data_IF_191653396443
#
_entry.id   IF_191653396443
#
_cell.length_a   1.000
_cell.length_b   1.000
_cell.length_c   1.000
_cell.angle_alpha   90.00
_cell.angle_beta   90.00
_cell.angle_gamma   90.00
#
_symmetry.space_group_name_H-M   'P 1'
#
loop_
_entity.id
_entity.type
_entity.pdbx_description
1 polymer ?
#
# COMPACT_ATOMS: atom_id res chain seq x y z
N UNK A 1 -56.72 21.30 8.10
CA UNK A 1 -56.88 21.99 6.14
C UNK A 1 -55.96 20.55 5.88
N UNK A 2 -56.38 19.70 4.83
CA UNK A 2 -55.56 18.98 4.07
C UNK A 2 -54.65 19.31 3.28
N UNK A 3 -53.75 19.04 2.78
CA UNK A 3 -52.76 19.29 1.92
C UNK A 3 -52.96 18.90 0.90
N UNK A 4 -53.54 18.10 -0.53
CA UNK A 4 -53.97 17.71 -1.60
C UNK A 4 -52.70 17.03 -1.96
N UNK A 5 -52.62 16.05 -2.12
CA UNK A 5 -51.70 15.42 -3.28
C UNK A 5 -51.62 15.66 -4.62
N UNK A 6 -51.11 15.95 -5.17
CA UNK A 6 -50.77 15.92 -6.44
C UNK A 6 -50.01 15.20 -7.49
N UNK A 7 -50.27 13.87 -7.82
CA UNK A 7 -49.98 12.85 -9.05
C UNK A 7 -49.94 13.89 -10.41
N UNK A 8 -48.80 13.90 -10.99
CA UNK A 8 -48.99 14.08 -12.22
C UNK A 8 -47.97 13.05 -12.85
N UNK A 9 -48.47 12.02 -13.91
CA UNK A 9 -48.22 10.94 -15.03
C UNK A 9 -47.91 11.55 -15.98
N UNK A 10 -47.09 11.01 -16.79
CA UNK A 10 -46.83 11.19 -18.42
C UNK A 10 -45.84 12.39 -18.71
N UNK A 11 -44.82 12.22 -19.80
CA UNK A 11 -44.83 11.14 -20.64
C UNK A 11 -43.42 10.77 -21.69
N UNK A 12 -43.19 9.67 -21.91
CA UNK A 12 -42.15 9.38 -23.22
C UNK A 12 -41.48 10.34 -24.37
N UNK A 13 -40.55 9.91 -24.37
CA UNK A 13 -39.36 9.72 -25.78
C UNK A 13 -38.31 9.67 -25.11
N UNK A 14 -37.60 8.48 -26.25
CA UNK A 14 -37.78 8.28 -27.36
C UNK A 14 -36.26 8.60 -27.98
N UNK A 15 -35.05 8.11 -27.57
CA UNK A 15 -34.08 8.43 -27.33
C UNK A 15 -32.94 7.24 -28.48
N UNK A 16 -33.11 7.08 -29.66
CA UNK A 16 -32.36 5.97 -30.37
C UNK A 16 -30.74 6.34 -30.47
N UNK A 17 -29.70 5.39 -30.08
CA UNK A 17 -28.17 5.23 -30.13
C UNK A 17 -27.76 5.95 -31.88
N UNK A 18 -27.44 6.27 -32.05
CA UNK A 18 -26.93 6.68 -33.40
C UNK A 18 -25.05 6.15 -33.01
N UNK A 19 -24.86 5.19 -33.51
CA UNK A 19 -23.64 4.08 -33.88
C UNK A 19 -22.82 5.33 -34.66
N UNK A 20 -21.82 5.58 -34.88
CA UNK A 20 -20.71 6.28 -35.59
C UNK A 20 -19.48 5.15 -35.91
N UNK A 21 -20.03 4.85 -37.20
CA UNK A 21 -19.17 3.88 -37.46
C UNK A 21 -17.15 4.59 -37.44
N UNK A 22 -16.43 3.62 -36.78
CA UNK A 22 -15.14 4.06 -37.14
C UNK A 22 -14.57 3.93 -38.33
N UNK A 23 -14.14 4.77 -39.33
CA UNK A 23 -13.71 4.58 -40.44
C UNK A 23 -11.82 4.73 -40.16
N UNK A 24 -11.71 3.28 -40.08
CA UNK A 24 -10.10 2.97 -40.30
C UNK A 24 -9.54 3.01 -41.49
N UNK A 25 -8.92 3.81 -41.87
CA UNK A 25 -8.17 3.86 -43.06
C UNK A 25 -7.17 2.24 -43.70
N UNK A 26 -7.15 2.22 -45.20
CA UNK A 26 -6.32 1.01 -45.60
C UNK A 26 -4.82 1.38 -45.31
N UNK A 27 -4.00 1.04 -45.18
CA UNK A 27 -2.42 0.80 -45.48
C UNK A 27 -2.06 1.16 -46.72
N UNK A 28 -0.58 1.81 -45.97
CA UNK A 28 0.25 2.14 -47.20
C UNK A 28 1.65 1.16 -47.18
N UNK A 29 1.29 0.90 -48.28
CA UNK A 29 2.74 0.02 -48.60
C UNK A 29 3.94 0.51 -48.22
N UNK A 30 4.43 0.56 -47.23
CA UNK A 30 6.20 0.97 -47.13
C UNK A 30 6.69 0.44 -47.68
N UNK A 31 7.64 0.62 -48.76
CA UNK A 31 8.91 -0.18 -49.15
C UNK A 31 10.40 0.78 -48.22
N UNK A 32 10.72 -1.02 -47.80
CA UNK A 32 12.14 -0.14 -47.36
C UNK A 32 12.48 -1.65 -47.28
N UNK A 33 13.59 -2.13 -48.49
CA UNK A 33 14.89 -1.74 -48.65
C UNK A 33 15.79 -3.08 -47.76
N UNK A 34 15.92 -4.00 -48.19
CA UNK A 34 17.10 -5.01 -48.24
C UNK A 34 17.76 -4.46 -47.11
N UNK A 35 18.62 -5.35 -46.10
CA UNK A 35 19.72 -5.62 -45.53
C UNK A 35 19.62 -7.45 -44.95
N UNK A 36 20.65 -7.61 -45.63
CA UNK A 36 21.60 -9.00 -45.26
C UNK A 36 21.38 -9.98 -44.64
N UNK A 37 21.46 -11.02 -45.00
CA UNK A 37 21.98 -12.61 -44.68
C UNK A 37 23.28 -12.26 -44.22
N UNK A 38 23.15 -12.77 -42.60
CA UNK A 38 24.35 -13.42 -41.83
C UNK A 38 23.65 -14.44 -40.80
N UNK A 39 24.31 -15.38 -41.79
CA UNK A 39 24.01 -16.70 -41.09
C UNK A 39 24.95 -17.19 -39.83
N UNK A 40 24.70 -17.20 -38.38
CA UNK A 40 25.19 -18.14 -37.97
C UNK A 40 24.41 -18.75 -37.10
N UNK A 41 25.34 -20.51 -36.40
CA UNK A 41 24.02 -21.35 -36.16
C UNK A 41 23.90 -21.67 -34.62
N UNK A 42 22.94 -22.58 -34.15
CA UNK A 42 22.82 -23.48 -33.29
C UNK A 42 24.45 -23.52 -32.25
N UNK A 43 23.71 -23.30 -30.88
CA UNK A 43 24.43 -24.06 -29.69
C UNK A 43 23.52 -25.09 -29.66
N UNK A 44 24.15 -26.34 -29.27
CA UNK A 44 23.30 -27.39 -28.81
C UNK A 44 23.85 -27.34 -27.54
N UNK A 45 22.69 -27.06 -26.70
CA UNK A 45 23.36 -27.69 -24.99
C UNK A 45 22.65 -28.79 -24.67
N UNK A 46 23.26 -30.00 -24.76
CA UNK A 46 23.14 -31.31 -24.42
C UNK A 46 22.46 -31.38 -22.92
N UNK A 47 21.25 -32.40 -22.96
CA UNK A 47 20.70 -33.24 -21.97
C UNK A 47 21.64 -34.24 -21.94
N UNK A 48 21.93 -34.13 -20.36
CA UNK A 48 22.24 -35.74 -19.92
C UNK A 48 21.94 -35.74 -18.58
N UNK A 49 20.63 -36.97 -18.77
CA UNK A 49 20.72 -37.31 -17.41
C UNK A 49 21.41 -38.37 -16.45
N UNK A 50 22.29 -37.97 -15.82
CA UNK A 50 22.97 -39.32 -14.56
C UNK A 50 21.99 -39.33 -13.40
N UNK A 51 21.07 -40.45 -13.30
CA UNK A 51 20.98 -41.21 -12.09
C UNK A 51 21.59 -41.27 -11.38
N UNK A 52 21.56 -41.07 -9.77
CA UNK A 52 21.33 -41.87 -9.16
C UNK A 52 21.64 -41.35 -7.78
N UNK A 53 21.13 -42.07 -6.29
CA UNK A 53 21.03 -41.49 -5.00
C UNK A 53 21.24 -41.47 -3.48
N UNK A 54 20.65 -40.99 -2.97
CA UNK A 54 20.70 -41.29 -1.46
C UNK A 54 22.06 -40.92 -0.82
N UNK A 55 21.56 -39.91 0.35
CA UNK A 55 23.13 -39.98 1.26
C UNK A 55 22.53 -38.89 2.40
N UNK A 56 22.64 -39.38 3.63
CA UNK A 56 22.17 -38.63 4.65
C UNK A 56 23.48 -37.62 5.42
N UNK A 57 23.59 -36.27 6.23
CA UNK A 57 23.82 -35.76 6.97
C UNK A 57 24.83 -34.86 6.61
N UNK A 58 25.18 -33.45 7.06
CA UNK A 58 25.00 -32.89 8.68
C UNK A 58 24.93 -31.80 8.57
N UNK A 59 24.19 -31.22 9.66
CA UNK A 59 24.27 -29.86 10.27
C UNK A 59 25.23 -28.88 9.75
N UNK A 60 24.71 -27.43 9.26
CA UNK A 60 25.52 -26.62 8.88
C UNK A 60 25.12 -25.39 9.29
N UNK A 61 24.86 -25.18 10.84
CA UNK A 61 24.37 -23.60 11.30
C UNK A 61 25.81 -22.89 10.65
N UNK A 62 25.51 -22.28 9.50
CA UNK A 62 26.02 -20.93 9.32
C UNK A 62 25.41 -19.60 9.41
N UNK A 63 26.05 -19.24 10.93
CA UNK A 63 25.65 -17.87 11.58
C UNK A 63 26.39 -16.40 11.08
N UNK A 64 25.69 -15.66 10.90
CA UNK A 64 26.25 -14.19 10.47
C UNK A 64 26.83 -13.77 9.80
N UNK A 65 26.06 -13.19 8.77
CA UNK A 65 26.53 -12.16 7.71
C UNK A 65 25.29 -10.81 7.41
N UNK A 66 25.60 -9.70 8.52
CA UNK A 66 24.36 -8.84 8.31
C UNK A 66 25.42 -7.77 7.69
N UNK A 67 24.89 -8.17 6.15
CA UNK A 67 25.31 -6.83 5.18
C UNK A 67 25.37 -5.64 5.79
N UNK A 68 25.62 -4.87 6.50
CA UNK A 68 25.27 -3.21 7.02
C UNK A 68 25.62 -2.39 5.15
N UNK A 69 24.19 -2.33 4.66
CA UNK A 69 24.46 -1.26 3.49
C UNK A 69 24.00 -0.07 3.99
N UNK A 70 25.58 0.77 3.47
CA UNK A 70 25.52 1.89 3.68
C UNK A 70 25.01 2.76 4.30
N UNK A 71 24.65 3.57 4.96
CA UNK A 71 23.60 4.95 4.87
C UNK A 71 24.85 6.05 5.19
N UNK A 72 24.68 6.35 3.74
CA UNK A 72 25.40 7.51 3.32
C UNK A 72 24.79 8.82 3.76
N UNK A 73 24.90 9.61 4.88
CA UNK A 73 24.70 10.75 5.08
C UNK A 73 25.16 11.58 4.46
N UNK A 74 24.39 12.19 3.35
CA UNK A 74 23.74 13.14 2.75
C UNK A 74 23.34 14.28 3.42
N UNK A 75 23.86 15.86 3.37
CA UNK A 75 23.51 17.31 3.79
C UNK A 75 22.78 17.50 4.62
N UNK A 76 23.13 18.04 5.55
CA UNK A 76 22.42 19.13 6.06
C UNK A 76 23.65 19.96 6.61
N UNK A 77 23.94 21.28 5.91
CA UNK A 77 24.32 22.54 6.04
C UNK A 77 23.82 23.32 6.41
N UNK A 78 24.25 23.14 8.09
CA UNK A 78 23.75 24.14 8.48
C UNK A 78 23.94 25.73 8.67
N UNK A 79 23.59 26.15 7.34
CA UNK A 79 23.85 27.58 7.26
C UNK A 79 22.99 28.48 7.99
N UNK A 80 23.43 29.24 9.12
CA UNK A 80 22.62 30.19 10.35
C UNK A 80 23.33 30.28 11.59
N UNK A 81 23.54 31.43 11.64
CA UNK A 81 23.54 32.78 10.92
C UNK A 81 24.65 33.59 11.80
N UNK A 82 25.01 34.54 11.03
CA UNK A 82 25.99 35.65 11.42
C UNK A 82 25.20 36.75 12.33
N UNK A 83 25.66 36.61 13.58
CA UNK A 83 25.48 37.61 14.56
C UNK A 83 26.28 38.92 14.04
N UNK A 84 26.00 39.28 12.96
CA UNK A 84 26.06 40.98 12.74
C UNK A 84 25.93 42.19 14.22
N UNK A 85 26.87 42.64 14.55
CA UNK A 85 26.79 43.84 15.33
C UNK A 85 26.14 44.02 15.96
N UNK A 86 26.55 44.48 17.66
CA UNK A 86 25.81 45.54 18.63
C UNK A 86 27.05 46.26 18.85
N UNK A 87 27.40 46.99 18.37
CA UNK A 87 28.61 47.90 18.29
C UNK A 87 28.27 48.98 20.13
N UNK A 88 28.63 48.46 21.01
CA UNK A 88 28.34 49.60 21.84
C UNK A 88 29.08 51.12 21.55
N UNK A 89 28.08 51.89 21.30
CA UNK A 89 27.95 53.40 20.79
C UNK A 89 28.40 53.72 22.30
N UNK A 90 29.33 54.88 22.29
CA UNK A 90 29.75 55.58 23.07
C UNK A 90 28.65 56.18 23.51
N UNK A 91 28.64 56.65 24.97
CA UNK A 91 27.57 57.45 26.29
C UNK A 91 29.37 58.46 26.30
N UNK A 92 29.30 59.33 25.39
CA UNK A 92 30.02 60.76 26.26
C UNK A 92 29.90 61.12 27.30
N UNK A 93 30.54 60.97 28.40
CA UNK A 93 30.53 61.69 29.87
C UNK A 93 30.55 62.86 29.27
N UNK A 94 29.97 63.64 29.47
CA UNK A 94 29.33 65.28 29.35
C UNK A 94 29.71 65.65 30.74
N UNK A 95 30.72 66.96 30.91
CA UNK A 95 31.69 67.37 32.11
C UNK A 95 30.52 68.34 32.32
N UNK A 96 30.94 68.46 34.16
CA UNK A 96 30.94 69.50 34.88
C UNK A 96 31.78 69.48 35.75
N UNK A 97 32.61 69.93 35.50
CA UNK A 97 33.59 70.31 36.69
C UNK A 97 33.71 71.60 36.47
N UNK A 98 32.75 71.98 37.48
CA UNK A 98 32.71 73.42 37.51
C UNK A 98 33.67 73.50 39.39
N UNK A 99 35.15 73.79 39.03
CA UNK A 99 35.88 73.91 40.10
C UNK A 99 37.66 74.25 39.51
N UNK A 100 38.18 75.37 39.21
CA UNK A 100 38.37 76.34 40.59
C UNK A 100 39.42 77.47 39.97
N UNK A 101 38.66 78.31 39.97
CA UNK A 101 39.40 79.81 39.35
C UNK A 101 40.12 80.14 40.55
N UNK A 102 41.90 79.64 40.21
CA UNK A 102 42.87 79.88 40.69
C UNK A 102 43.33 81.86 40.53
N UNK A 103 43.20 82.40 41.05
CA UNK A 103 42.71 84.27 41.28
C UNK A 103 44.24 83.77 41.72
N UNK A 104 44.92 84.31 41.40
CA UNK A 104 46.67 84.70 41.34
C UNK A 104 46.16 86.07 42.35
N UNK A 105 46.51 85.80 43.89
CA UNK A 105 46.45 87.23 44.76
C UNK A 105 48.14 87.65 44.67
N UNK A 106 48.33 89.08 43.92
CA UNK A 106 49.27 89.63 43.79
C UNK A 106 49.14 90.45 45.02
N UNK A 107 50.60 89.96 46.01
CA UNK A 107 51.04 90.37 47.02
C UNK A 107 51.61 92.11 47.22
N UNK A 108 50.73 92.91 47.03
CA UNK A 108 51.21 94.16 47.44
C UNK A 108 51.56 94.71 48.55
N UNK A 109 53.16 94.32 49.37
CA UNK A 109 53.17 94.78 50.19
C UNK A 109 53.63 96.69 50.10
N UNK A 110 52.79 97.22 50.73
CA UNK A 110 52.61 98.75 51.55
C UNK A 110 52.42 98.72 52.89
N UNK A 111 53.52 98.63 53.52
CA UNK A 111 54.14 98.89 55.01
C UNK A 111 54.23 100.54 54.82
N UNK A 112 53.04 101.05 55.17
CA UNK A 112 52.84 102.16 55.89
C UNK A 112 52.32 102.45 56.99
N UNK A 113 53.46 102.76 58.03
CA UNK A 113 53.19 102.79 59.30
C UNK A 113 51.96 103.78 59.47
N UNK A 114 51.56 104.19 60.72
CA UNK A 114 51.57 105.16 61.51
C UNK A 114 51.71 105.30 63.24
N UNK A 115 52.63 106.02 63.39
CA UNK A 115 52.40 107.30 64.75
C UNK A 115 51.43 106.51 66.03
N UNK A 116 51.62 106.11 66.97
CA UNK A 116 50.87 106.32 68.53
C UNK A 116 51.34 107.53 68.57
N UNK A 117 50.48 108.52 68.15
CA UNK A 117 50.20 109.90 69.28
C UNK A 117 49.18 109.16 70.16
N UNK A 118 49.95 109.52 71.50
CA UNK A 118 48.89 109.45 72.66
C UNK A 118 48.10 111.11 73.20
N UNK A 119 47.08 110.98 72.48
CA UNK A 119 46.12 111.74 72.70
C UNK A 119 45.12 111.87 73.91
N UNK A 120 45.48 112.23 74.93
CA UNK A 120 44.03 112.41 75.98
C UNK A 120 42.83 112.83 75.34
N UNK A 121 41.59 111.72 75.49
CA UNK A 121 40.61 111.94 74.38
C UNK A 121 39.57 112.20 76.01
N UNK A 122 39.38 113.55 76.74
CA UNK A 122 38.49 113.48 77.81
C UNK A 122 36.90 113.41 77.05
N UNK A 123 36.39 113.22 77.74
CA UNK A 123 34.31 113.38 77.49
C UNK A 123 33.76 113.77 75.82
N UNK A 124 33.89 113.05 74.72
CA UNK A 124 33.84 113.25 73.77
C UNK A 124 32.88 111.51 73.18
N UNK A 125 33.16 110.40 74.10
CA UNK A 125 32.59 109.06 73.88
C UNK A 125 30.96 109.17 74.22
N UNK A 126 30.12 110.01 74.23
CA UNK A 126 28.88 109.81 74.66
C UNK A 126 27.91 110.31 73.32
N UNK A 127 28.87 111.42 72.74
CA UNK A 127 27.90 111.68 71.08
C UNK A 127 28.41 110.76 70.12
N UNK A 128 29.42 110.17 70.39
CA UNK A 128 29.78 108.88 69.14
C UNK A 128 28.90 107.94 69.33
N UNK A 129 28.60 107.13 70.73
CA UNK A 129 27.07 106.12 70.74
C UNK A 129 25.97 106.59 70.44
N UNK A 130 25.65 107.64 70.90
CA UNK A 130 24.47 108.50 70.14
C UNK A 130 24.02 108.55 68.91
N UNK A 131 25.58 108.87 68.07
CA UNK A 131 25.42 108.81 67.22
C UNK A 131 25.21 107.47 66.15
N UNK A 132 25.89 106.72 66.70
CA UNK A 132 25.81 104.93 66.17
C UNK A 132 24.22 104.52 66.85
N UNK A 133 24.11 104.72 67.75
CA UNK A 133 22.34 104.71 67.75
C UNK A 133 21.74 104.68 66.99
N UNK A 134 21.37 105.77 66.56
CA UNK A 134 20.64 107.15 65.25
C UNK A 134 20.98 106.23 64.04
N UNK A 135 22.23 106.37 63.47
CA UNK A 135 22.46 105.65 62.54
C UNK A 135 21.94 103.75 62.29
N UNK A 136 21.78 103.53 63.12
CA UNK A 136 21.08 101.86 63.46
C UNK A 136 19.83 102.37 63.28
N UNK A 137 19.10 103.15 63.90
CA UNK A 137 17.73 103.27 63.86
C UNK A 137 17.25 103.71 62.35
N UNK A 138 18.13 104.61 61.73
CA UNK A 138 17.75 104.89 60.10
C UNK A 138 17.84 103.48 59.66
N UNK A 139 18.99 102.50 59.43
CA UNK A 139 19.62 101.53 59.08
C UNK A 139 18.09 100.65 59.67
N UNK A 140 17.37 100.17 60.57
CA UNK A 140 16.48 99.37 60.76
C UNK A 140 15.26 100.17 60.17
N UNK A 141 14.87 101.65 59.88
CA UNK A 141 14.03 101.87 59.43
C UNK A 141 13.96 102.41 57.72
N UNK A 142 14.98 101.89 57.31
CA UNK A 142 14.98 101.62 56.29
C UNK A 142 15.13 100.39 55.50
N UNK A 143 15.66 98.85 56.70
CA UNK A 143 15.43 97.53 56.56
C UNK A 143 13.68 96.91 56.40
N UNK A 144 13.11 98.04 57.42
CA UNK A 144 12.14 97.97 57.27
C UNK A 144 10.87 98.57 56.40
N UNK A 145 11.44 99.94 55.78
CA UNK A 145 10.79 100.17 54.58
C UNK A 145 10.80 99.39 52.96
N UNK A 146 12.14 98.88 52.88
CA UNK A 146 12.52 97.52 51.89
C UNK A 146 11.64 96.10 51.98
N UNK A 147 11.34 96.09 53.05
CA UNK A 147 10.53 94.77 53.65
C UNK A 147 9.30 94.61 53.10
N UNK A 148 8.44 96.20 53.78
CA UNK A 148 7.20 96.79 53.04
C UNK A 148 6.79 96.59 51.75
N UNK A 149 8.12 97.21 51.43
CA UNK A 149 7.79 96.45 49.32
C UNK A 149 8.09 95.63 49.15
N UNK A 150 8.51 94.34 50.15
CA UNK A 150 8.31 93.43 49.66
C UNK A 150 9.87 93.06 48.68
N UNK A 151 10.30 93.86 48.72
CA UNK A 151 11.97 93.49 47.79
C UNK A 151 12.86 92.42 48.58
N UNK A 152 12.67 92.11 49.77
CA UNK A 152 13.52 91.28 50.72
C UNK A 152 12.77 90.16 51.17
N UNK A 153 13.63 88.87 50.70
CA UNK A 153 13.23 87.55 51.24
C UNK A 153 13.36 87.42 53.08
N UNK A 154 12.60 86.51 53.44
CA UNK A 154 12.42 86.53 54.81
C UNK A 154 13.43 86.03 55.15
N UNK A 155 14.59 84.85 54.54
CA UNK A 155 15.49 84.70 55.15
C UNK A 155 16.82 85.63 55.35
N UNK A 156 16.49 86.71 53.88
CA UNK A 156 17.71 87.71 53.83
C UNK A 156 17.11 88.79 55.02
N UNK A 157 15.93 89.10 55.47
CA UNK A 157 15.87 90.06 56.47
C UNK A 157 15.87 89.53 57.98
N UNK A 158 15.79 88.12 58.05
CA UNK A 158 16.36 87.65 59.41
C UNK A 158 17.73 87.85 59.55
N UNK A 159 18.07 87.48 58.30
CA UNK A 159 19.96 87.76 58.07
C UNK A 159 20.10 89.29 58.51
N UNK A 160 19.88 90.35 58.14
CA UNK A 160 19.77 91.87 58.32
C UNK A 160 19.34 91.57 60.11
N UNK A 161 18.74 91.52 60.46
CA UNK A 161 18.19 91.33 61.98
C UNK A 161 19.04 91.14 63.07
N UNK A 162 20.03 90.19 62.56
CA UNK A 162 20.85 88.81 63.38
C UNK A 162 22.08 90.47 63.45
N UNK A 163 22.80 90.64 62.55
CA UNK A 163 23.69 91.69 61.99
C UNK A 163 23.05 93.12 62.74
N UNK A 164 22.06 93.55 62.74
CA UNK A 164 21.77 94.43 63.27
C UNK A 164 21.94 94.75 64.82
N UNK A 165 21.42 92.83 65.87
CA UNK A 165 21.43 92.66 66.86
C UNK A 165 22.93 92.56 67.22
N UNK A 166 23.83 91.93 66.28
CA UNK A 166 25.06 92.13 66.35
C UNK A 166 25.59 93.62 66.96
N UNK A 167 25.47 94.76 65.77
CA UNK A 167 25.76 95.72 66.08
C UNK A 167 25.26 96.87 67.15
N UNK A 168 24.45 96.57 67.45
CA UNK A 168 23.68 96.90 68.90
C UNK A 168 24.31 96.50 70.55
N UNK A 169 24.37 94.89 70.08
CA UNK A 169 25.56 94.36 70.97
C UNK A 169 27.18 94.89 70.89
N UNK A 170 27.43 95.63 70.10
CA UNK A 170 29.03 96.06 70.04
C UNK A 170 28.64 97.40 70.78
N UNK A 171 27.66 98.43 70.62
CA UNK A 171 27.38 99.61 71.16
C UNK A 171 27.07 99.69 72.84
N UNK A 172 26.22 98.66 73.18
CA UNK A 172 26.02 97.98 74.53
C UNK A 172 26.72 98.09 75.88
N UNK A 173 28.49 98.37 75.40
CA UNK A 173 29.38 98.13 76.17
C UNK A 173 29.06 98.46 77.57
N UNK A 174 29.26 98.05 78.99
CA UNK A 174 28.88 98.18 80.33
C UNK A 174 28.64 100.14 80.80
N UNK A 175 29.70 100.48 79.97
CA UNK A 175 29.76 102.22 80.41
C UNK A 175 28.08 102.64 79.90
N UNK A 176 27.75 102.53 78.81
CA UNK A 176 26.38 102.99 78.15
C UNK A 176 25.03 102.94 78.94
N UNK A 177 25.46 101.72 79.52
CA UNK A 177 24.01 101.65 80.44
C UNK A 177 23.84 102.27 81.56
N UNK A 178 24.75 103.11 82.06
CA UNK A 178 24.54 103.88 83.38
C UNK A 178 23.99 105.09 82.60
N UNK A 179 23.44 105.66 81.59
CA UNK A 179 22.58 107.07 81.29
C UNK A 179 21.35 106.40 80.74
N UNK A 180 20.43 107.07 81.44
CA UNK A 180 19.24 106.50 81.32
C UNK A 180 18.39 106.66 79.88
N UNK A 181 19.40 108.13 79.12
CA UNK A 181 18.31 108.13 78.02
C UNK A 181 18.52 107.05 76.83
N UNK A 182 20.37 107.03 77.00
CA UNK A 182 21.01 106.10 76.04
C UNK A 182 19.96 104.21 75.91
N UNK A 183 19.63 104.13 77.59
CA UNK A 183 18.71 102.66 77.71
C UNK A 183 17.67 103.00 77.22
N UNK A 184 16.51 103.85 77.05
CA UNK A 184 15.12 104.26 76.35
C UNK A 184 15.46 103.93 74.93
N UNK A 185 16.58 104.43 74.32
CA UNK A 185 16.83 104.04 72.89
C UNK A 185 17.12 102.95 72.57
N UNK A 186 17.95 102.03 73.12
CA UNK A 186 18.28 100.75 73.18
C UNK A 186 17.29 99.71 73.11
N UNK A 187 16.13 100.53 74.22
CA UNK A 187 15.19 99.23 74.58
C UNK A 187 14.09 99.24 73.15
N UNK A 188 14.22 100.58 73.02
CA UNK A 188 13.26 101.05 71.79
C UNK A 188 13.88 100.28 70.19
N UNK A 189 15.53 99.81 69.63
CA UNK A 189 15.60 99.39 68.64
C UNK A 189 15.47 97.72 68.86
N UNK A 190 15.72 97.48 70.15
CA UNK A 190 15.68 96.32 70.46
C UNK A 190 14.50 95.62 70.54
N UNK A 191 13.32 96.11 70.91
CA UNK A 191 11.98 96.12 71.04
C UNK A 191 11.48 96.43 69.02
N UNK A 192 11.95 96.91 68.17
CA UNK A 192 11.43 97.30 66.86
C UNK A 192 12.69 96.13 66.24
N UNK A 193 13.69 95.43 66.47
CA UNK A 193 14.14 94.52 65.91
C UNK A 193 13.38 93.40 66.10
N UNK A 194 12.88 93.24 67.49
CA UNK A 194 12.56 91.76 67.69
C UNK A 194 10.63 91.68 66.96
N UNK A 195 10.23 92.68 66.67
CA UNK A 195 9.09 93.33 66.12
C UNK A 195 9.17 92.54 64.83
N UNK A 196 10.34 93.16 64.04
CA UNK A 196 10.71 92.70 62.75
C UNK A 196 10.83 91.37 62.70
N UNK A 197 11.52 90.26 63.78
CA UNK A 197 12.13 89.02 63.58
C UNK A 197 10.72 88.67 63.66
N UNK A 198 9.53 88.53 64.16
CA UNK A 198 8.21 88.05 64.61
C UNK A 198 7.79 88.23 63.02
N UNK A 199 7.93 89.27 62.49
CA UNK A 199 6.77 89.86 60.83
C UNK A 199 7.86 88.71 60.01
N UNK A 200 9.13 88.81 60.26
CA UNK A 200 9.83 87.73 59.14
C UNK A 200 9.53 85.98 58.99
N UNK A 201 9.53 85.71 60.42
CA UNK A 201 9.02 84.21 60.52
C UNK A 201 7.55 84.07 60.42
N UNK A 202 6.50 85.04 60.42
CA UNK A 202 5.73 84.80 60.06
C UNK A 202 5.12 84.88 58.74
N UNK A 203 5.93 85.77 58.04
CA UNK A 203 6.20 85.63 56.25
C UNK A 203 6.69 84.11 55.90
N UNK A 204 7.68 84.16 56.28
CA UNK A 204 8.77 82.87 55.70
C UNK A 204 7.62 81.36 56.08
N UNK A 205 7.12 81.49 56.85
CA UNK A 205 6.01 80.20 57.73
C UNK A 205 5.03 80.21 56.30
N UNK A 206 4.17 81.41 56.48
CA UNK A 206 3.31 81.54 55.32
C UNK A 206 4.07 81.54 53.61
N UNK A 207 4.99 81.68 53.24
CA UNK A 207 5.61 81.40 52.18
C UNK A 207 5.95 80.13 51.59
N UNK A 208 6.67 79.00 53.09
CA UNK A 208 6.53 77.84 53.02
C UNK A 208 5.45 76.93 52.78
N UNK A 209 4.13 77.24 53.78
CA UNK A 209 3.29 76.70 53.38
C UNK A 209 2.33 76.92 51.81
N UNK A 210 2.42 78.26 51.19
CA UNK A 210 2.44 78.63 50.20
C UNK A 210 3.03 77.84 49.09
N UNK A 211 4.09 77.65 49.43
CA UNK A 211 5.01 76.68 48.21
C UNK A 211 4.49 75.01 48.35
N UNK A 212 4.19 74.76 49.64
CA UNK A 212 4.34 73.44 50.12
C UNK A 212 2.53 73.20 49.68
N UNK A 213 1.61 74.29 49.44
CA UNK A 213 0.59 73.78 48.39
C UNK A 213 0.63 73.79 47.27
N UNK A 214 1.24 74.79 46.18
CA UNK A 214 1.39 74.92 45.11
C UNK A 214 2.00 73.64 44.79
N UNK A 215 3.35 73.72 45.61
CA UNK A 215 3.95 71.97 45.42
C UNK A 215 3.04 70.91 44.95
N UNK A 216 2.34 71.09 46.10
CA UNK A 216 0.85 69.52 46.24
C UNK A 216 0.22 69.58 45.05
N UNK A 217 -0.27 70.71 44.48
CA UNK A 217 -1.01 70.73 43.17
C UNK A 217 -0.16 70.26 41.61
N UNK A 218 0.91 70.92 42.07
CA UNK A 218 1.87 70.67 40.81
C UNK A 218 1.96 69.45 40.37
N UNK A 219 2.29 68.21 41.87
CA UNK A 219 2.85 66.92 41.75
C UNK A 219 1.59 66.31 41.45
N UNK A 220 0.14 67.05 42.28
CA UNK A 220 -1.32 65.79 41.62
C UNK A 220 -1.41 66.11 40.24
N UNK A 221 -1.22 67.25 39.30
CA UNK A 221 -1.46 67.54 38.20
C UNK A 221 -0.20 66.32 37.11
N UNK A 222 0.71 65.98 37.84
CA UNK A 222 1.75 65.89 37.22
C UNK A 222 1.45 64.17 37.86
N UNK A 223 0.90 63.69 38.52
CA UNK A 223 0.28 61.89 38.98
C UNK A 223 -0.89 61.96 37.96
N UNK A 224 -1.63 62.41 37.91
CA UNK A 224 -3.05 62.58 36.60
C UNK A 224 -2.65 62.26 34.89
N UNK A 225 -1.80 63.14 35.15
CA UNK A 225 -0.79 62.98 33.57
C UNK A 225 -0.30 61.59 33.11
N UNK A 226 0.20 61.30 34.14
CA UNK A 226 1.44 60.15 34.55
C UNK A 226 0.01 59.11 34.49
N UNK A 227 -1.10 58.94 35.60
CA UNK A 227 -1.74 57.52 35.37
C UNK A 227 -2.93 57.52 34.28
N UNK A 228 -3.18 58.94 33.35
CA UNK A 228 -3.85 59.23 32.05
C UNK A 228 -3.31 58.39 30.85
N UNK A 229 -0.97 58.86 31.27
CA UNK A 229 -0.75 57.68 29.58
C UNK A 229 -0.76 56.21 30.45
N UNK A 230 -0.22 55.86 31.31
CA UNK A 230 -0.47 54.70 31.84
C UNK A 230 -1.51 53.36 31.32
N UNK A 231 -2.79 54.20 31.59
CA UNK A 231 -4.26 54.17 31.07
C UNK A 231 -4.34 53.69 29.61
N UNK A 232 -3.63 55.07 28.92
CA UNK A 232 -3.39 54.61 27.71
C UNK A 232 -2.37 53.74 27.09
N UNK A 233 -1.70 53.33 27.49
CA UNK A 233 -0.30 52.58 27.35
C UNK A 233 -0.90 50.93 27.51
N UNK A 234 -1.96 50.90 28.47
CA UNK A 234 -2.25 49.63 28.72
C UNK A 234 -3.56 49.33 28.05
N UNK A 235 -4.52 50.01 27.46
CA UNK A 235 -5.24 50.19 26.46
C UNK A 235 -4.69 49.45 25.17
N UNK A 236 -3.39 50.46 24.72
CA UNK A 236 -2.83 49.72 23.37
C UNK A 236 -2.44 48.14 23.90
N UNK A 237 -1.84 48.15 24.70
CA UNK A 237 -1.02 46.84 24.74
C UNK A 237 -2.74 45.88 25.15
N UNK A 238 -3.69 45.94 25.76
CA UNK A 238 -5.01 45.30 25.53
C UNK A 238 -5.49 44.77 23.90
N UNK A 239 -5.40 46.36 23.35
CA UNK A 239 -5.58 46.33 21.74
C UNK A 239 -4.82 45.04 21.17
N UNK A 240 -3.78 45.29 21.35
CA UNK A 240 -2.81 44.80 20.20
C UNK A 240 -2.53 42.90 21.04
N UNK A 241 -2.70 42.66 22.42
CA UNK A 241 -3.09 41.33 22.97
C UNK A 241 -4.40 40.60 22.14
N UNK A 242 -5.28 41.34 21.95
CA UNK A 242 -6.54 41.23 21.41
C UNK A 242 -6.64 40.46 20.07
N UNK A 243 -5.83 41.59 18.86
CA UNK A 243 -5.26 41.23 18.00
C UNK A 243 -4.45 40.33 17.54
N UNK A 244 -3.78 40.09 18.33
CA UNK A 244 -2.80 38.39 18.22
C UNK A 244 -3.72 36.97 19.07
N UNK A 245 -4.42 37.37 20.09
CA UNK A 245 -5.64 36.39 20.17
C UNK A 245 -6.35 35.95 18.59
N UNK A 246 -6.84 36.96 18.25
CA UNK A 246 -7.80 37.01 16.86
C UNK A 246 -6.69 36.24 15.95
N UNK A 247 -5.82 36.85 15.50
CA UNK A 247 -4.64 36.42 14.39
C UNK A 247 -4.80 35.02 14.63
N UNK A 248 -4.52 34.60 15.89
CA UNK A 248 -3.61 32.75 16.47
C UNK A 248 -5.07 32.21 16.33
N UNK A 249 -6.28 32.75 16.94
CA UNK A 249 -7.57 32.23 16.28
C UNK A 249 -7.85 31.43 15.15
N UNK A 250 -7.62 32.56 14.28
CA UNK A 250 -7.57 32.61 12.47
C UNK A 250 -6.23 31.85 12.36
N UNK A 251 -5.67 31.42 12.26
CA UNK A 251 -4.15 30.28 12.08
C UNK A 251 -4.41 28.99 12.47
N UNK A 252 -5.27 28.80 13.63
CA UNK A 252 -5.52 28.02 14.05
C UNK A 252 -6.74 26.98 13.63
N UNK A 253 -7.79 27.87 13.24
CA UNK A 253 -8.94 27.61 12.34
C UNK A 253 -8.37 27.00 11.19
N UNK A 254 -7.14 27.83 10.76
CA UNK A 254 -6.83 27.44 8.96
C UNK A 254 -6.17 26.22 9.30
N UNK A 255 -5.41 25.77 10.47
CA UNK A 255 -4.67 24.76 10.89
C UNK A 255 -5.49 23.06 10.71
N UNK A 256 -6.71 23.49 11.88
CA UNK A 256 -7.89 22.65 12.00
C UNK A 256 -8.57 22.19 10.24
N UNK A 257 -8.86 23.21 9.46
CA UNK A 257 -9.26 23.36 8.24
C UNK A 257 -8.35 22.39 7.27
N UNK A 258 -7.14 22.40 7.07
CA UNK A 258 -6.17 21.84 6.64
C UNK A 258 -5.99 20.36 7.03
N UNK A 259 -6.13 20.09 8.09
CA UNK A 259 -6.17 18.74 8.65
C UNK A 259 -7.16 18.08 8.39
N UNK A 260 -8.39 18.47 8.57
CA UNK A 260 -9.19 17.79 8.56
C UNK A 260 -9.90 17.08 7.02
N UNK A 261 -9.34 18.57 6.28
CA UNK A 261 -8.71 18.26 4.69
C UNK A 261 -7.73 17.40 4.16
N UNK A 262 -6.76 17.07 5.28
CA UNK A 262 -6.15 16.20 4.83
C UNK A 262 -6.66 14.84 5.52
N UNK A 263 -7.22 14.48 6.51
CA UNK A 263 -8.43 13.50 6.99
C UNK A 263 -8.83 12.66 6.03
N UNK A 264 -9.79 14.05 5.22
CA UNK A 264 -10.90 13.19 4.28
C UNK A 264 -10.45 12.80 2.90
N UNK A 265 -8.74 13.40 2.41
CA UNK A 265 -7.91 12.59 1.24
C UNK A 265 -7.39 11.11 1.76
N UNK A 266 -6.65 10.71 3.24
CA UNK A 266 -6.53 9.79 3.29
C UNK A 266 -7.65 8.53 3.12
N UNK A 267 -8.29 9.75 3.67
CA UNK A 267 -9.96 8.11 4.05
C UNK A 267 -10.62 7.57 2.62
N UNK A 268 -10.79 9.00 1.26
CA UNK A 268 -10.80 8.59 0.09
C UNK A 268 -9.62 7.44 -0.86
N UNK A 269 -8.08 7.68 -0.42
CA UNK A 269 -7.62 6.94 -0.81
C UNK A 269 -7.94 5.96 -0.36
N UNK A 270 -8.05 5.19 0.61
CA UNK A 270 -8.07 4.09 1.43
C UNK A 270 -9.20 3.69 0.84
N UNK A 271 -10.47 4.13 0.79
CA UNK A 271 -11.55 3.48 -0.01
C UNK A 271 -11.19 3.59 -1.32
N UNK A 272 -10.48 3.90 -2.13
CA UNK A 272 -10.51 3.78 -3.65
C UNK A 272 -8.94 2.23 -3.39
N UNK A 273 -8.14 1.99 -2.42
CA UNK A 273 -7.22 0.97 -2.66
C UNK A 273 -8.31 -0.01 -2.07
N UNK A 274 -9.74 -0.18 -1.40
CA UNK A 274 -10.12 -1.58 -0.88
C UNK A 274 -11.01 -1.58 -1.99
N UNK A 275 -11.23 -0.67 -2.68
CA UNK A 275 -12.31 -0.85 -3.93
C UNK A 275 -11.39 -1.62 -5.48
N UNK A 276 -10.29 -1.36 -5.09
CA UNK A 276 -9.10 -1.70 -6.07
C UNK A 276 -8.95 -3.21 -5.44
N UNK A 277 -8.71 -3.79 -4.21
CA UNK A 277 -8.32 -4.50 -3.39
C UNK A 277 -9.50 -5.72 -3.75
N UNK A 278 -10.81 -4.81 -3.94
CA UNK A 278 -12.00 -6.26 -3.84
C UNK A 278 -12.45 -6.40 -5.50
N UNK A 279 -11.45 -5.37 -6.47
CA UNK A 279 -12.10 -5.75 -7.76
C UNK A 279 -10.89 -6.45 -8.50
N UNK A 280 -9.65 -6.76 -7.89
CA UNK A 280 -8.84 -7.70 -7.76
C UNK A 280 -9.14 -8.70 -7.24
N UNK A 281 -9.68 -9.22 -6.28
CA UNK A 281 -10.20 -10.19 -5.39
C UNK A 281 -10.97 -10.84 -6.31
N UNK A 282 -12.05 -10.03 -6.77
CA UNK A 282 -12.97 -10.67 -7.85
C UNK A 282 -12.80 -11.25 -9.33
N UNK A 283 -11.86 -10.58 -9.85
CA UNK A 283 -11.11 -11.08 -10.77
C UNK A 283 -10.47 -12.10 -10.76
N UNK A 284 -9.68 -12.48 -9.34
CA UNK A 284 -9.04 -14.28 -9.04
C UNK A 284 -10.28 -15.08 -9.25
N UNK A 285 -11.11 -14.84 -8.18
CA UNK A 285 -12.40 -15.46 -8.23
C UNK A 285 -13.06 -15.86 -9.51
N UNK A 286 -13.18 -15.07 -10.35
CA UNK A 286 -13.89 -15.55 -11.91
C UNK A 286 -12.82 -16.18 -12.41
N UNK A 287 -11.01 -16.00 -12.54
CA UNK A 287 -10.40 -16.90 -13.08
C UNK A 287 -10.63 -18.38 -12.20
N UNK A 288 -11.36 -18.31 -11.11
CA UNK A 288 -10.96 -19.49 -10.57
C UNK A 288 -12.27 -20.58 -10.70
N UNK A 289 -12.98 -19.96 -11.00
CA UNK A 289 -14.30 -20.58 -11.62
C UNK A 289 -14.29 -20.77 -12.63
N UNK A 290 -13.94 -20.44 -13.92
CA UNK A 290 -13.61 -20.48 -15.17
C UNK A 290 -12.65 -21.58 -15.06
N UNK A 291 -11.07 -22.15 -14.23
CA UNK A 291 -10.64 -22.90 -14.27
C UNK A 291 -11.57 -24.44 -13.75
N UNK A 292 -11.91 -24.42 -12.53
CA UNK A 292 -13.22 -25.23 -11.98
C UNK A 292 -13.85 -25.86 -13.18
N UNK A 293 -14.93 -25.03 -14.11
CA UNK A 293 -15.52 -25.37 -15.16
C UNK A 293 -15.00 -26.10 -16.21
N UNK A 294 -13.65 -25.19 -16.44
CA UNK A 294 -13.10 -26.48 -17.47
C UNK A 294 -12.56 -27.40 -16.58
N UNK A 295 -12.58 -27.92 -15.53
CA UNK A 295 -12.34 -29.10 -15.00
C UNK A 295 -13.23 -30.26 -14.98
N UNK A 296 -14.33 -29.45 -14.32
CA UNK A 296 -15.74 -30.09 -14.51
C UNK A 296 -15.90 -30.76 -15.66
N UNK A 297 -15.83 -30.01 -17.03
CA UNK A 297 -16.21 -30.30 -18.56
C UNK A 297 -15.51 -31.58 -18.97
N UNK A 298 -13.58 -31.48 -18.22
CA UNK A 298 -12.52 -32.31 -18.49
C UNK A 298 -13.32 -33.81 -17.70
N UNK A 299 -13.55 -33.85 -16.71
CA UNK A 299 -14.09 -34.71 -15.97
C UNK A 299 -15.42 -35.30 -16.87
N UNK A 300 -16.00 -34.22 -17.26
CA UNK A 300 -17.47 -35.22 -17.92
C UNK A 300 -16.81 -35.59 -19.30
N UNK A 301 -15.87 -35.43 -19.73
CA UNK A 301 -15.38 -36.01 -20.95
C UNK A 301 -14.78 -37.41 -20.68
N UNK A 302 -14.06 -37.24 -19.74
CA UNK A 302 -13.51 -38.62 -19.09
C UNK A 302 -14.01 -39.87 -18.76
N UNK A 303 -14.97 -39.12 -17.99
CA UNK A 303 -16.55 -40.37 -17.82
C UNK A 303 -17.59 -40.72 -18.70
N UNK A 304 -17.50 -39.64 -19.91
CA UNK A 304 -18.17 -40.26 -21.44
C UNK A 304 -17.43 -41.26 -22.20
N UNK A 305 -15.82 -41.01 -22.32
CA UNK A 305 -15.09 -41.81 -22.98
C UNK A 305 -14.55 -43.25 -22.17
N UNK A 306 -14.72 -42.71 -20.78
CA UNK A 306 -14.51 -44.06 -20.25
C UNK A 306 -15.95 -45.22 -20.38
N UNK A 307 -17.40 -44.65 -20.03
CA UNK A 307 -18.33 -45.53 -20.36
C UNK A 307 -18.29 -45.78 -22.06
N UNK A 308 -18.12 -44.77 -23.18
CA UNK A 308 -17.76 -45.55 -24.27
C UNK A 308 -16.88 -47.16 -24.51
N UNK A 309 -15.67 -46.39 -23.89
CA UNK A 309 -14.80 -47.72 -23.68
C UNK A 309 -15.66 -48.90 -22.86
N UNK A 310 -15.91 -48.58 -21.94
CA UNK A 310 -17.08 -50.01 -21.10
C UNK A 310 -18.20 -50.69 -22.35
N UNK A 311 -18.59 -49.91 -23.18
CA UNK A 311 -19.54 -50.18 -23.71
C UNK A 311 -18.99 -50.61 -25.27
N UNK A 312 -17.84 -50.19 -26.04
CA UNK A 312 -17.19 -50.88 -26.71
C UNK A 312 -16.33 -52.29 -26.36
N UNK A 313 -15.62 -52.41 -25.60
CA UNK A 313 -15.01 -53.69 -24.56
C UNK A 313 -16.58 -54.70 -24.11
N UNK A 314 -17.75 -54.45 -24.00
CA UNK A 314 -18.68 -55.23 -24.12
C UNK A 314 -19.18 -55.86 -25.52
N UNK A 315 -18.70 -54.84 -26.10
CA UNK A 315 -19.82 -55.46 -27.78
C UNK A 315 -18.81 -56.15 -28.28
N UNK A 316 -17.13 -55.69 -28.21
CA UNK A 316 -15.90 -56.81 -28.34
C UNK A 316 -16.43 -58.01 -27.94
N UNK A 317 -16.58 -58.26 -26.45
CA UNK A 317 -16.49 -59.69 -25.55
C UNK A 317 -18.45 -59.68 -26.23
N UNK A 318 -19.15 -59.64 -26.74
CA UNK A 318 -20.49 -60.17 -27.34
C UNK A 318 -19.66 -60.44 -28.65
N UNK A 319 -19.08 -59.94 -29.60
CA UNK A 319 -18.71 -60.81 -30.83
C UNK A 319 -18.05 -61.67 -30.69
N UNK A 320 -16.78 -61.99 -30.06
CA UNK A 320 -16.01 -63.21 -29.72
C UNK A 320 -17.18 -64.15 -29.01
N UNK A 321 -18.09 -63.82 -28.77
CA UNK A 321 -18.91 -65.25 -28.02
C UNK A 321 -19.44 -65.58 -29.05
N UNK A 322 -20.14 -64.29 -29.76
CA UNK A 322 -21.08 -65.24 -30.88
C UNK A 322 -19.97 -65.86 -31.93
N UNK A 323 -18.87 -65.38 -32.67
CA UNK A 323 -17.68 -66.25 -33.11
C UNK A 323 -17.50 -67.14 -32.24
N UNK A 324 -17.29 -67.92 -31.29
CA UNK A 324 -17.27 -68.78 -30.78
C UNK A 324 -18.74 -69.86 -30.71
N UNK A 325 -19.69 -69.59 -30.55
CA UNK A 325 -20.90 -70.15 -30.76
C UNK A 325 -20.94 -70.70 -31.83
N UNK A 326 -20.88 -69.49 -32.85
CA UNK A 326 -21.19 -70.13 -34.70
C UNK A 326 -19.80 -70.80 -34.82
N UNK A 327 -18.48 -71.16 -34.42
CA UNK A 327 -17.72 -72.20 -34.94
C UNK A 327 -18.06 -73.41 -33.72
N UNK A 328 -18.79 -73.28 -32.50
CA UNK A 328 -18.81 -74.60 -31.98
C UNK A 328 -20.42 -75.42 -33.25
N UNK A 329 -21.58 -74.07 -33.36
CA UNK A 329 -22.52 -74.70 -34.37
C UNK A 329 -21.98 -75.47 -35.90
N UNK A 330 -21.19 -74.66 -36.56
CA UNK A 330 -20.33 -74.88 -37.60
C UNK A 330 -19.39 -76.43 -37.30
N UNK A 331 -19.07 -76.59 -36.12
CA UNK A 331 -18.28 -77.78 -35.47
C UNK A 331 -19.31 -79.28 -35.60
N UNK A 332 -20.52 -78.92 -34.93
CA UNK A 332 -21.71 -79.65 -34.94
C UNK A 332 -22.16 -79.81 -35.86
N UNK A 333 -22.84 -79.15 -37.21
CA UNK A 333 -22.80 -79.26 -38.15
C UNK A 333 -22.16 -80.41 -39.29
N UNK A 334 -20.39 -79.78 -39.07
CA UNK A 334 -19.59 -80.59 -39.77
C UNK A 334 -19.43 -81.97 -39.25
N UNK A 335 -19.66 -82.33 -38.03
CA UNK A 335 -19.61 -83.47 -37.33
C UNK A 335 -21.53 -84.48 -37.69
N UNK A 336 -21.91 -83.57 -37.73
CA UNK A 336 -23.42 -84.73 -38.30
C UNK A 336 -23.42 -84.65 -39.93
N UNK A 337 -22.97 -84.12 -40.56
CA UNK A 337 -22.29 -84.45 -41.88
C UNK A 337 -21.73 -85.15 -42.54
N UNK A 338 -20.16 -85.09 -41.92
CA UNK A 338 -19.69 -86.55 -41.40
C UNK A 338 -20.21 -87.97 -40.42
N UNK A 339 -21.49 -87.79 -40.03
CA UNK A 339 -22.20 -88.98 -39.12
C UNK A 339 -23.15 -89.48 -40.32
N UNK A 340 -23.56 -88.32 -41.21
CA UNK A 340 -24.88 -88.55 -42.45
C UNK A 340 -24.10 -89.00 -43.78
N UNK A 341 -23.15 -88.69 -43.79
CA UNK A 341 -22.41 -89.46 -44.87
C UNK A 341 -21.64 -90.42 -44.74
N UNK A 342 -21.44 -90.85 -43.33
CA UNK A 342 -21.01 -92.50 -43.15
C UNK A 342 -22.31 -93.16 -43.47
N UNK A 343 -23.38 -92.66 -42.88
CA UNK A 343 -24.87 -93.83 -42.61
C UNK A 343 -25.13 -93.75 -44.43
N UNK A 344 -24.75 -92.94 -45.23
CA UNK A 344 -24.74 -93.03 -46.87
C UNK A 344 -23.76 -94.00 -47.23
N UNK A 345 -23.24 -94.20 -46.82
CA UNK A 345 -22.15 -94.58 -46.99
C UNK A 345 -21.81 -96.48 -46.52
N UNK A 346 -22.88 -96.36 -45.18
CA UNK A 346 -23.29 -97.64 -45.11
C UNK A 346 -24.32 -98.00 -45.72
N UNK A 347 -25.18 -97.73 -45.68
CA UNK A 347 -26.80 -97.60 -46.92
C UNK A 347 -26.16 -98.19 -48.48
N UNK A 348 -25.40 -97.42 -48.49
CA UNK A 348 -24.76 -97.82 -50.19
C UNK A 348 -24.29 -98.78 -50.43
N UNK A 349 -23.32 -99.56 -49.17
CA UNK A 349 -22.44 -100.26 -49.31
C UNK A 349 -23.57 -101.96 -48.80
N UNK A 350 -24.67 -101.27 -47.79
CA UNK A 350 -25.71 -102.72 -47.93
C UNK A 350 -26.46 -102.93 -48.92
N UNK A 351 -26.47 -101.54 -49.93
CA UNK A 351 -27.55 -101.66 -51.12
C UNK A 351 -26.27 -102.75 -52.15
N UNK A 352 -25.24 -102.21 -52.18
CA UNK A 352 -24.01 -103.38 -53.38
C UNK A 352 -23.93 -104.16 -52.72
N UNK A 353 -23.90 -104.67 -51.47
CA UNK A 353 -24.08 -105.92 -50.80
C UNK A 353 -25.23 -107.09 -51.54
N UNK A 354 -26.58 -106.25 -51.36
CA UNK A 354 -27.51 -106.90 -51.77
C UNK A 354 -27.59 -106.90 -53.17
N UNK A 355 -27.05 -106.38 -54.24
CA UNK A 355 -26.95 -106.02 -55.89
C UNK A 355 -26.26 -107.22 -56.00
N UNK A 356 -25.13 -107.45 -55.34
CA UNK A 356 -23.87 -108.58 -55.61
C UNK A 356 -24.49 -109.75 -55.05
N UNK A 357 -25.53 -110.16 -54.20
CA UNK A 357 -25.93 -111.17 -53.26
C UNK A 357 -27.42 -111.62 -54.18
N UNK A 358 -27.55 -110.65 -55.58
CA UNK A 358 -28.97 -111.08 -56.16
C UNK A 358 -27.84 -111.44 -57.68
N UNK A 359 -27.07 -110.74 -58.24
CA UNK A 359 -26.35 -110.88 -58.83
C UNK A 359 -25.33 -112.38 -59.15
N UNK A 360 -24.68 -112.10 -58.18
CA UNK A 360 -24.56 -114.04 -57.60
C UNK A 360 -25.43 -115.12 -57.53
N UNK A 361 -26.70 -114.75 -56.91
CA UNK A 361 -27.84 -115.52 -57.17
C UNK A 361 -28.41 -115.17 -58.79
N UNK A 362 -28.49 -114.52 -59.39
CA UNK A 362 -28.84 -114.72 -60.99
C UNK A 362 -28.33 -115.39 -61.39
N UNK A 363 -26.69 -115.54 -61.66
CA UNK A 363 -25.18 -115.95 -61.93
C UNK A 363 -25.19 -117.67 -62.10
N UNK A 364 -25.68 -118.01 -60.72
CA UNK A 364 -26.19 -119.23 -60.07
C UNK A 364 -27.14 -119.68 -60.95
N UNK A 365 -28.26 -119.46 -61.59
CA UNK A 365 -29.37 -119.67 -62.24
C UNK A 365 -29.08 -119.57 -63.27
N UNK A 366 -28.09 -118.76 -64.15
CA UNK A 366 -27.20 -118.88 -65.39
C UNK A 366 -27.25 -119.94 -65.96
N UNK A 367 -25.77 -120.11 -64.88
CA UNK A 367 -25.08 -121.38 -64.86
C UNK A 367 -25.89 -122.33 -64.79
N UNK A 368 -26.53 -122.98 -63.96
CA UNK A 368 -27.54 -123.66 -63.78
C UNK A 368 -28.18 -124.61 -65.41
N UNK A 369 -28.85 -123.48 -65.98
CA UNK A 369 -29.24 -123.43 -66.97
C UNK A 369 -28.41 -123.79 -68.43
N UNK A 370 -27.10 -123.62 -68.72
CA UNK A 370 -26.16 -124.07 -69.10
C UNK A 370 -25.33 -125.10 -68.87
N UNK A 371 -25.65 -125.79 -67.64
CA UNK A 371 -24.50 -126.95 -67.61
C UNK A 371 -26.11 -128.02 -67.72
N UNK A 372 -27.18 -128.24 -67.58
CA UNK A 372 -28.36 -128.85 -67.97
C UNK A 372 -28.08 -129.15 -69.06
N UNK A 373 -27.97 -128.08 -70.26
CA UNK A 373 -28.04 -127.99 -71.75
C UNK A 373 -26.73 -128.64 -72.69
N UNK A 374 -26.27 -129.07 -71.67
CA UNK A 374 -24.43 -129.41 -72.00
C UNK A 374 -25.14 -130.68 -71.76
N UNK A 375 -25.57 -131.28 -70.69
CA UNK A 375 -25.49 -132.90 -70.32
C UNK A 375 -26.76 -133.43 -71.40
N UNK A 376 -27.87 -131.94 -71.65
CA UNK A 376 -29.00 -133.02 -72.87
C UNK A 376 -28.32 -132.91 -74.51
N UNK A 377 -27.13 -132.38 -74.80
CA UNK A 377 -26.63 -132.41 -75.73
C UNK A 377 -26.15 -133.80 -75.75
N UNK A 378 -25.24 -134.62 -74.74
CA UNK A 378 -24.16 -135.10 -74.71
C UNK A 378 -25.13 -136.49 -74.45
N UNK A 379 -26.31 -136.84 -74.02
CA UNK A 379 -27.60 -137.82 -74.08
C UNK A 379 -27.35 -137.98 -75.42
N UNK A 380 -27.97 -136.76 -76.19
CA UNK A 380 -28.21 -136.76 -77.59
C UNK A 380 -27.19 -137.51 -78.27
N UNK A 381 -26.00 -137.41 -78.14
CA UNK A 381 -24.78 -137.96 -78.84
C UNK A 381 -23.96 -139.23 -78.61
N UNK A 382 -24.55 -139.79 -77.24
CA UNK A 382 -24.59 -141.17 -76.87
C UNK A 382 -25.69 -142.00 -77.69
N UNK A 383 -26.98 -141.38 -77.70
CA UNK A 383 -28.26 -142.08 -78.38
C UNK A 383 -27.90 -142.01 -79.66
N UNK A 384 -27.31 -141.02 -79.94
CA UNK A 384 -27.04 -141.37 -81.77
C UNK A 384 -26.10 -142.17 -82.18
N UNK A 385 -24.76 -142.47 -81.63
CA UNK A 385 -23.87 -143.70 -81.49
C UNK A 385 -24.73 -144.70 -81.50
N UNK A 386 -25.40 -145.11 -80.11
CA UNK A 386 -25.37 -146.32 -79.95
C UNK A 386 -26.54 -147.06 -81.35
N UNK A 387 -27.19 -145.63 -81.59
CA UNK A 387 -28.16 -146.69 -82.53
C UNK A 387 -27.58 -146.78 -84.07
N UNK A 388 -26.37 -146.58 -83.73
CA UNK A 388 -25.47 -146.53 -85.45
C UNK A 388 -24.84 -148.03 -84.82
N UNK A 389 -24.28 -148.14 -83.78
CA UNK A 389 -23.89 -149.69 -82.95
C UNK A 389 -24.71 -150.62 -83.59
N UNK A 390 -26.12 -150.49 -83.35
CA UNK A 390 -27.00 -151.38 -83.90
C UNK A 390 -27.14 -151.49 -84.84
N UNK A 391 -27.14 -150.60 -85.64
CA UNK A 391 -27.59 -150.49 -87.12
C UNK A 391 -26.11 -151.34 -87.75
N UNK A 392 -24.74 -150.98 -87.56
CA UNK A 392 -23.73 -151.82 -87.70
C UNK A 392 -23.54 -153.54 -87.94
N UNK A 393 -24.42 -153.61 -86.59
CA UNK A 393 -24.31 -154.90 -86.37
C UNK A 393 -25.65 -155.74 -87.19
N UNK A 394 -26.59 -155.40 -87.16
CA UNK A 394 -27.42 -155.58 -87.77
C UNK A 394 -26.76 -156.03 -89.32
N UNK A 395 -26.51 -155.17 -89.99
CA UNK A 395 -26.29 -155.35 -91.03
C UNK A 395 -24.91 -156.53 -91.46
N UNK A 396 -23.84 -156.68 -90.08
CA UNK A 396 -23.40 -157.96 -90.18
C UNK A 396 -23.95 -159.00 -90.02
N UNK A 397 -25.00 -158.96 -89.37
CA UNK A 397 -25.61 -160.00 -89.14
C UNK A 397 -26.82 -160.72 -90.25
N UNK A 398 -26.92 -159.69 -91.27
CA UNK A 398 -27.84 -159.64 -92.58
C UNK A 398 -26.81 -160.07 -93.80
N UNK A 399 -25.60 -159.82 -93.04
CA UNK A 399 -24.46 -160.40 -94.34
C UNK A 399 -23.82 -161.86 -93.97
N UNK A 400 -23.93 -162.47 -93.00
CA UNK A 400 -24.01 -163.78 -92.36
C UNK A 400 -24.83 -164.44 -93.20
N UNK A 401 -26.24 -163.83 -92.29
CA UNK A 401 -27.62 -164.73 -92.86
C UNK A 401 -27.61 -165.10 -94.51
N UNK A 402 -27.49 -164.09 -95.33
CA UNK A 402 -27.40 -164.65 -96.87
C UNK A 402 -26.02 -165.03 -96.99
N UNK A 403 -24.76 -165.00 -96.12
CA UNK A 403 -23.80 -166.16 -96.56
C UNK A 403 -24.31 -167.84 -96.39
N UNK A 404 -24.93 -168.14 -95.05
CA UNK A 404 -25.58 -169.21 -94.75
C UNK A 404 -27.26 -169.75 -95.71
N UNK A 405 -27.71 -168.80 -96.27
CA UNK A 405 -28.42 -169.11 -96.65
C UNK A 405 -27.91 -170.00 -98.54
N UNK A 406 -26.84 -168.85 -98.71
CA UNK A 406 -26.17 -169.26 -99.99
C UNK A 406 -25.57 -170.58 -99.50
N UNK A 407 -24.45 -171.06 -98.49
CA UNK A 407 -24.76 -172.33 -98.27
C UNK A 407 -25.85 -173.13 -98.16
N UNK A 408 -27.33 -172.70 -97.45
CA UNK A 408 -27.86 -173.55 -97.56
C UNK A 408 -28.43 -174.29 -99.09
N UNK A 409 -28.52 -173.35 -99.89
CA UNK A 409 -28.66 -173.40 -101.39
C UNK A 409 -27.73 -174.01 -102.32
N UNK A 410 -26.23 -173.69 -101.71
CA UNK A 410 -25.32 -174.92 -102.19
C UNK A 410 -25.89 -176.80 -101.68
N UNK A 411 -25.64 -176.96 -100.08
CA UNK A 411 -26.18 -177.80 -100.04
C UNK A 411 -27.52 -178.66 -100.64
N UNK A 412 -28.85 -177.59 -100.60
CA UNK A 412 -29.70 -178.44 -101.43
C UNK A 412 -29.64 -178.92 -102.85
N UNK A 413 -28.00 -177.92 -103.48
CA UNK A 413 -28.20 -178.67 -105.02
C UNK A 413 -27.24 -179.36 -104.81
N UNK A 414 -26.54 -180.13 -103.66
CA UNK A 414 -25.19 -180.97 -103.99
C UNK A 414 -26.12 -182.21 -103.34
N UNK A 415 -27.22 -181.37 -102.69
CA UNK A 415 -28.44 -183.10 -102.45
C UNK A 415 -29.61 -183.77 -103.30
N UNK A 416 -29.54 -182.51 -104.56
CA UNK A 416 -30.55 -182.71 -105.96
C UNK A 416 -29.53 -183.57 -106.72
N UNK A 417 -28.17 -183.45 -106.27
CA UNK A 417 -27.43 -184.59 -107.39
C UNK A 417 -27.23 -186.51 -106.53
N UNK A 418 -28.29 -186.63 -105.76
CA UNK A 418 -28.45 -187.80 -105.40
C UNK A 418 -30.20 -188.48 -105.50
N UNK A 419 -30.54 -188.10 -106.67
CA UNK A 419 -31.78 -189.02 -107.29
C UNK A 419 -31.85 -189.14 -108.68
#
# INVERSE_FOLDING_TARGET
>A
MPMSIRSAAASRAGGRPAAVHRAVAPSSPGSGSYRSLRSRPRSVKSRSNIFEPDGYDSDGSGSYGSGSYGSGSYGSGSYGSGSYGSGSYGSGSYGSESSDAGREVTEDHSSANPHTSTRHQSDGRFDEVQAHVQDLEEDIADTRREWDNRGIDPSDMLLRIANHKQKLSTVASSETCRNPFLKLSFDGVDGSLKELEAQANVRKTREQEEMKVTGKFAERRENERIEKFERQQRFMQEQAAVKRKTKNEKEAKKKEKAEEEKRKRITKENERKEQKAKFAAAMIERKRSEKEEKNRKREQQTTERWKAYQKRTSREKAAINRDFERKATEKQERTAEEEAEYQAKVTEEARRYSAEKAYRKRAKAALGNTEEKSRDRERKWSEAYARKAVSDQEKKLRKKLNKLEDERKKIENDLGLRR
#
